data_IF_543693168863
#
_entry.id   IF_543693168863
#
_cell.length_a   1.000
_cell.length_b   1.000
_cell.length_c   1.000
_cell.angle_alpha   90.00
_cell.angle_beta   90.00
_cell.angle_gamma   90.00
#
_symmetry.space_group_name_H-M   'P 1'
#
loop_
_entity.id
_entity.type
_entity.pdbx_description
1 polymer ?
#
# COMPACT_ATOMS: atom_id res chain seq x y z
N UNK A 1 -9.30 19.04 12.37
CA UNK A 1 -9.54 18.83 11.28
C UNK A 1 -8.53 19.78 10.21
N UNK A 2 -8.42 20.78 9.83
CA UNK A 2 -7.67 21.55 8.98
C UNK A 2 -5.65 20.85 8.45
N UNK A 3 -5.48 20.56 9.87
CA UNK A 3 -4.01 19.55 9.77
C UNK A 3 -4.25 17.95 9.23
N UNK A 4 -5.11 17.49 9.92
CA UNK A 4 -5.34 15.83 9.40
C UNK A 4 -5.30 16.21 8.10
N UNK A 5 -6.08 16.84 7.29
CA UNK A 5 -6.41 17.05 5.57
C UNK A 5 -5.15 17.37 5.26
N UNK A 6 -4.62 18.50 5.76
CA UNK A 6 -2.98 18.47 4.90
C UNK A 6 -2.12 17.69 5.35
N UNK A 7 -2.47 16.54 6.22
CA UNK A 7 -1.22 15.67 6.32
C UNK A 7 -2.03 14.31 5.45
N UNK A 8 -2.81 14.23 4.66
CA UNK A 8 -3.69 13.77 4.12
C UNK A 8 -3.09 13.67 2.88
N UNK A 9 -3.64 14.99 2.34
CA UNK A 9 -3.12 15.56 1.00
C UNK A 9 -0.96 15.48 0.97
N UNK A 10 -0.74 15.55 1.88
CA UNK A 10 0.93 15.16 1.36
C UNK A 10 1.05 13.84 1.36
N UNK A 11 0.46 13.21 1.76
CA UNK A 11 0.48 11.70 1.95
C UNK A 11 0.09 11.21 0.34
N UNK A 12 -0.97 12.02 -0.27
CA UNK A 12 -1.34 11.41 -1.33
C UNK A 12 -0.70 12.53 -2.52
N UNK A 13 -0.16 13.10 -1.96
CA UNK A 13 1.15 13.78 -3.07
C UNK A 13 2.50 13.30 -3.41
N UNK A 14 2.89 12.57 -2.20
CA UNK A 14 3.62 11.56 -1.92
C UNK A 14 3.44 10.15 -2.97
N UNK A 15 2.46 9.94 -2.36
CA UNK A 15 2.30 8.33 -3.79
C UNK A 15 1.84 8.49 -4.95
N UNK A 16 1.09 9.91 -5.45
CA UNK A 16 1.58 10.31 -7.03
C UNK A 16 3.37 10.47 -7.17
N UNK A 17 4.19 11.20 -6.75
CA UNK A 17 5.28 11.15 -6.99
C UNK A 17 5.96 10.17 -6.87
N UNK A 18 5.91 9.06 -5.86
CA UNK A 18 6.31 7.73 -6.22
C UNK A 18 6.72 6.63 -7.51
N UNK A 19 5.38 7.34 -8.20
CA UNK A 19 5.29 6.79 -9.58
C UNK A 19 6.16 7.38 -10.13
N UNK A 20 6.93 8.33 -9.96
CA UNK A 20 8.12 8.85 -10.96
C UNK A 20 9.43 7.71 -10.84
N UNK A 21 9.76 6.98 -9.41
CA UNK A 21 10.94 5.88 -8.94
C UNK A 21 10.23 4.50 -9.52
N UNK A 22 8.82 4.53 -9.72
CA UNK A 22 8.74 3.00 -10.20
C UNK A 22 8.99 2.73 -11.30
N UNK A 23 9.05 1.14 -11.77
CA UNK A 23 9.20 0.65 -12.91
C UNK A 23 7.92 0.62 -13.55
N UNK A 24 8.10 0.85 -14.84
CA UNK A 24 7.16 0.85 -15.65
C UNK A 24 6.47 -0.21 -16.08
N UNK A 25 5.14 -0.67 -16.10
CA UNK A 25 4.38 -1.58 -15.93
C UNK A 25 3.75 -1.75 -17.71
N UNK A 26 4.18 -2.31 -18.15
CA UNK A 26 3.70 -2.32 -20.03
C UNK A 26 2.59 -3.50 -20.20
N UNK A 27 2.55 -4.27 -18.91
CA UNK A 27 1.19 -5.33 -19.45
C UNK A 27 0.41 -5.09 -18.38
N UNK A 28 -0.96 -5.14 -19.33
CA UNK A 28 -2.39 -4.55 -18.34
C UNK A 28 -1.82 -5.75 -17.14
N UNK A 29 -2.58 -5.20 -16.20
CA UNK A 29 -2.67 -5.40 -14.66
C UNK A 29 -4.01 -5.46 -13.81
N UNK A 30 -4.28 -6.08 -13.27
CA UNK A 30 -5.43 -6.17 -12.18
C UNK A 30 -5.13 -5.51 -11.31
N UNK A 31 -5.62 -5.49 -9.85
CA UNK A 31 -5.47 -5.01 -8.44
C UNK A 31 -6.06 -6.17 -7.61
N UNK A 32 -5.75 -6.19 -6.37
CA UNK A 32 -6.19 -7.44 -5.34
C UNK A 32 -6.14 -6.14 -4.20
N UNK A 33 -7.42 -5.97 -2.99
CA UNK A 33 -7.19 -5.28 -1.61
C UNK A 33 -6.95 -6.59 -0.92
N UNK A 34 -6.11 -6.61 -0.12
CA UNK A 34 -6.08 -7.43 1.54
C UNK A 34 -5.89 -6.65 2.39
N UNK A 35 -6.95 -6.99 3.29
CA UNK A 35 -6.88 -6.49 4.74
C UNK A 35 -6.51 -7.60 5.51
N UNK A 36 -5.44 -7.30 6.57
CA UNK A 36 -5.26 -8.37 7.43
C UNK A 36 -6.59 -7.71 8.91
N UNK A 37 -6.60 -8.98 9.14
CA UNK A 37 -7.39 -8.79 10.63
C UNK A 37 -7.10 -9.77 11.43
N UNK A 38 -7.89 -9.43 12.89
CA UNK A 38 -8.07 -9.84 13.31
C UNK A 38 -8.55 -11.78 13.31
N UNK A 39 -7.70 -12.79 13.98
CA UNK A 39 -7.98 -14.25 13.77
C UNK A 39 -9.73 -14.73 13.87
N UNK A 40 -10.17 -14.03 14.62
CA UNK A 40 -11.64 -14.01 15.37
C UNK A 40 -12.41 -13.04 14.32
N UNK A 41 -12.46 -12.18 13.52
CA UNK A 41 -13.09 -11.28 13.59
C UNK A 41 -14.19 -11.92 11.97
N UNK A 42 -15.67 -11.67 12.04
CA UNK A 42 -16.46 -12.24 11.24
C UNK A 42 -15.97 -11.84 9.94
N UNK A 43 -15.83 -12.68 9.03
CA UNK A 43 -15.37 -12.40 7.90
C UNK A 43 -16.48 -12.12 6.96
N UNK A 44 -17.07 -11.29 6.00
CA UNK A 44 -18.07 -10.43 5.39
C UNK A 44 -18.14 -11.34 4.01
N UNK A 45 -19.20 -12.28 3.64
CA UNK A 45 -19.23 -12.99 2.56
C UNK A 45 -18.75 -13.07 1.04
N UNK A 46 -19.08 -11.71 0.96
CA UNK A 46 -18.10 -11.40 0.09
C UNK A 46 -16.76 -11.39 -0.07
N UNK A 47 -15.74 -11.15 1.17
CA UNK A 47 -14.95 -11.23 1.48
C UNK A 47 -14.10 -13.07 1.59
N UNK A 48 -12.73 -13.56 0.99
CA UNK A 48 -12.19 -14.50 1.43
C UNK A 48 -11.06 -14.74 2.24
N UNK A 49 -10.12 -15.74 2.61
CA UNK A 49 -9.35 -15.64 2.76
C UNK A 49 -8.12 -16.05 1.66
N UNK A 50 -6.75 -15.32 2.15
CA UNK A 50 -5.60 -15.08 0.79
C UNK A 50 -4.23 -15.38 1.91
N UNK A 51 -3.40 -15.89 0.70
CA UNK A 51 -2.01 -15.81 0.71
C UNK A 51 -1.60 -14.07 1.01
N UNK A 52 -0.65 -14.13 1.69
CA UNK A 52 -0.65 -12.48 1.63
C UNK A 52 0.31 -12.05 0.69
N UNK A 53 0.41 -12.36 -0.74
CA UNK A 53 0.86 -11.53 -2.03
C UNK A 53 1.71 -10.77 -1.68
N UNK A 54 3.23 -10.89 -1.32
CA UNK A 54 4.07 -10.73 -0.78
C UNK A 54 4.96 -10.62 -2.07
N UNK A 55 5.67 -8.89 -2.53
CA UNK A 55 6.73 -9.43 -3.26
C UNK A 55 8.08 -9.55 -2.98
N UNK A 56 8.49 -10.88 -3.88
CA UNK A 56 9.44 -11.55 -3.44
C UNK A 56 10.72 -9.97 -4.26
N UNK A 57 12.23 -10.28 -3.73
CA UNK A 57 12.90 -9.33 -3.75
C UNK A 57 12.65 -8.00 -4.14
N UNK A 58 12.01 -7.50 -3.68
CA UNK A 58 11.48 -6.08 -3.57
C UNK A 58 12.14 -5.13 -3.01
N UNK A 59 12.53 -3.77 -3.36
CA UNK A 59 12.64 -2.59 -2.38
C UNK A 59 11.42 -2.08 -1.85
N UNK A 60 11.84 -1.61 -0.85
CA UNK A 60 10.58 -0.61 -0.05
C UNK A 60 11.18 0.82 0.36
N UNK A 61 9.99 1.54 -0.18
CA UNK A 61 10.40 2.98 0.31
C UNK A 61 8.75 2.95 1.18
N UNK A 62 8.85 3.83 2.42
CA UNK A 62 8.60 4.33 2.90
C UNK A 62 7.92 5.32 2.96
N UNK A 63 6.54 6.02 2.79
CA UNK A 63 5.87 6.92 2.91
C UNK A 63 5.68 8.06 4.02
N UNK A 64 5.42 8.60 4.24
CA UNK A 64 4.62 9.66 4.94
C UNK A 64 3.50 9.33 5.62
N UNK A 65 3.37 9.21 6.69
CA UNK A 65 2.20 8.85 7.97
C UNK A 65 1.30 10.14 8.64
N UNK A 66 0.21 9.55 8.66
CA UNK A 66 -0.83 10.90 9.04
C UNK A 66 -1.24 10.30 10.60
N UNK A 67 -1.56 10.72 11.59
CA UNK A 67 -2.47 10.33 12.47
C UNK A 67 -3.43 11.32 13.04
N UNK A 68 -4.91 10.81 13.36
CA UNK A 68 -5.45 10.95 14.25
C UNK A 68 -5.60 11.32 15.78
N UNK A 69 -6.48 11.65 16.81
CA UNK A 69 -6.73 11.16 17.83
C UNK A 69 -6.82 9.71 18.45
N UNK A 70 -7.14 8.98 17.52
CA UNK A 70 -7.65 7.45 17.36
C UNK A 70 -6.44 6.83 16.86
N UNK A 71 -6.25 6.73 15.60
CA UNK A 71 -5.30 6.27 14.71
C UNK A 71 -4.50 6.63 13.81
N UNK A 72 -2.89 6.00 13.46
CA UNK A 72 -2.15 6.13 12.85
C UNK A 72 -2.18 5.64 11.85
N UNK A 73 -1.93 5.70 10.37
CA UNK A 73 -1.67 5.39 8.97
C UNK A 73 -0.41 5.29 8.65
N UNK A 74 0.32 4.49 8.54
CA UNK A 74 1.72 4.53 7.77
C UNK A 74 1.50 4.14 6.31
N UNK A 75 1.81 4.34 5.30
CA UNK A 75 1.88 3.94 3.86
C UNK A 75 3.76 3.35 3.49
N UNK A 76 3.44 2.60 2.59
CA UNK A 76 4.89 1.97 1.79
C UNK A 76 4.48 1.56 0.41
N UNK A 77 5.68 1.61 -0.22
CA UNK A 77 5.29 1.15 -1.31
C UNK A 77 6.05 -0.41 -1.51
N UNK A 78 6.14 -1.42 -1.94
CA UNK A 78 7.20 -2.49 -2.16
C UNK A 78 7.53 -2.79 -3.44
N UNK A 79 7.76 -2.82 -4.34
CA UNK A 79 8.36 -3.09 -5.61
C UNK A 79 9.32 -4.14 -6.46
N UNK A 80 9.40 -4.31 -6.94
CA UNK A 80 10.85 -5.34 -7.96
C UNK A 80 11.36 -4.64 -8.82
N UNK A 81 12.66 -3.89 -8.81
CA UNK A 81 13.21 -3.31 -9.44
C UNK A 81 13.60 -4.11 -10.76
N UNK A 82 14.29 -5.39 -10.55
CA UNK A 82 14.52 -6.14 -11.85
C UNK A 82 13.49 -6.94 -12.20
N UNK A 83 12.81 -7.34 -13.15
CA UNK A 83 11.74 -8.77 -12.88
C UNK A 83 12.47 -9.89 -13.52
N UNK A 84 13.73 -9.67 -13.84
CA UNK A 84 14.38 -10.99 -14.46
C UNK A 84 15.29 -11.22 -13.06
N UNK A 85 15.79 -10.59 -12.46
CA UNK A 85 16.74 -11.22 -10.63
C UNK A 85 15.87 -12.15 -10.19
N UNK A 86 15.75 -13.60 -10.23
CA UNK A 86 15.47 -14.97 -9.43
C UNK A 86 15.58 -14.44 -8.06
#
# INVERSE_FOLDING_TARGET
MKQINSEIQAIIRQITASVTFLPIIEEKCTFNILIYADKGVQVPTTWIDSDPHHVKNSEQVRLRSFSTTVHRVDAMVAYRRDPDLL
#
